data_IF_964608607082
#
_entry.id   IF_964608607082
#
_cell.length_a   1.000
_cell.length_b   1.000
_cell.length_c   1.000
_cell.angle_alpha   90.00
_cell.angle_beta   90.00
_cell.angle_gamma   90.00
#
_symmetry.space_group_name_H-M   'P 1'
#
loop_
_entity.id
_entity.type
_entity.pdbx_description
1 polymer ?
#
# COMPACT_ATOMS: atom_id res chain seq x y z
N UNK A 1 11.50 7.42 -24.19
CA UNK A 1 9.77 8.07 -23.19
C UNK A 1 10.25 7.94 -21.96
N UNK A 2 10.59 9.08 -20.63
CA UNK A 2 10.54 8.24 -19.49
C UNK A 2 9.30 8.30 -19.24
N UNK A 3 9.13 7.16 -18.37
CA UNK A 3 7.85 6.76 -17.46
C UNK A 3 7.94 7.45 -16.51
N UNK A 4 6.84 8.42 -16.73
CA UNK A 4 6.56 9.61 -15.39
C UNK A 4 6.08 8.46 -13.84
N UNK A 5 7.06 9.45 -12.93
CA UNK A 5 6.64 7.87 -11.60
C UNK A 5 5.55 9.35 -10.99
N UNK A 6 4.86 8.15 -10.92
CA UNK A 6 3.99 8.75 -9.42
C UNK A 6 4.23 8.57 -8.38
N UNK A 7 4.25 9.54 -7.45
CA UNK A 7 4.98 9.36 -5.80
C UNK A 7 3.36 9.94 -4.73
N UNK A 8 2.82 9.03 -4.13
CA UNK A 8 2.22 9.16 -3.42
C UNK A 8 2.35 8.99 -1.63
N UNK A 9 1.51 10.19 -1.70
CA UNK A 9 1.43 10.22 0.44
C UNK A 9 0.05 9.27 0.76
N UNK A 10 -1.00 9.19 0.64
CA UNK A 10 -1.40 8.14 0.71
C UNK A 10 -1.72 6.93 0.87
N UNK A 11 -1.55 5.95 1.89
CA UNK A 11 -0.70 4.83 1.91
C UNK A 11 -2.30 3.86 1.81
N UNK A 12 -3.33 4.13 2.18
CA UNK A 12 -4.75 3.29 1.65
C UNK A 12 -4.77 3.53 0.34
N UNK A 13 -4.76 4.29 -0.49
CA UNK A 13 -4.85 4.22 -2.42
C UNK A 13 -4.07 3.62 -2.68
N UNK A 14 -2.60 3.44 -2.00
CA UNK A 14 -1.33 2.59 -2.29
C UNK A 14 -1.82 1.32 -2.23
N UNK A 15 -2.33 0.75 -0.58
CA UNK A 15 -2.44 -0.08 -0.22
C UNK A 15 -3.94 -0.62 -1.16
N UNK A 16 -5.10 0.13 -1.84
CA UNK A 16 -5.81 -0.27 -2.78
C UNK A 16 -5.43 -1.03 -3.80
N UNK A 17 -4.64 -0.39 -4.27
CA UNK A 17 -3.80 -0.48 -5.94
C UNK A 17 -2.97 -1.68 -6.19
N UNK A 18 -2.21 -2.04 -4.97
CA UNK A 18 -1.25 -2.84 -4.11
C UNK A 18 -2.70 -4.63 -4.44
N UNK A 19 -3.71 -4.46 -4.03
CA UNK A 19 -4.49 -5.21 -3.39
C UNK A 19 -5.36 -5.59 -4.61
N UNK A 20 -6.06 -4.78 -5.36
CA UNK A 20 -6.63 -4.95 -6.70
C UNK A 20 -5.99 -5.54 -7.68
N UNK A 21 -4.55 -4.71 -8.23
CA UNK A 21 -4.20 -4.71 -9.48
C UNK A 21 -2.87 -5.90 -9.06
N UNK A 22 -2.30 -5.75 -8.30
CA UNK A 22 -0.41 -6.74 -7.91
C UNK A 22 -0.03 -5.54 -8.02
N UNK A 23 0.23 -4.26 -8.61
CA UNK A 23 1.16 -3.36 -8.91
C UNK A 23 2.13 -2.37 -7.63
N UNK A 24 3.28 -3.05 -7.94
CA UNK A 24 3.76 -2.71 -6.63
C UNK A 24 4.77 -1.54 -6.55
N UNK A 25 4.50 -1.00 -5.47
CA UNK A 25 4.94 0.40 -4.82
C UNK A 25 6.50 0.22 -4.58
N UNK A 26 7.12 1.26 -4.01
CA UNK A 26 8.37 1.51 -3.86
C UNK A 26 8.55 2.19 -2.49
N UNK A 27 8.40 2.27 -1.77
CA UNK A 27 8.31 2.89 0.08
C UNK A 27 9.63 3.90 0.06
N UNK A 28 9.77 4.98 0.39
CA UNK A 28 10.91 6.05 0.50
C UNK A 28 10.58 6.90 1.76
N UNK A 29 11.73 7.72 2.25
CA UNK A 29 11.13 8.59 3.36
C UNK A 29 11.94 9.52 2.32
N UNK A 30 11.02 11.20 2.10
CA UNK A 30 11.20 12.29 1.41
C UNK A 30 12.02 12.76 2.73
N UNK A 31 13.26 13.14 1.97
CA UNK A 31 14.65 14.28 2.69
C UNK A 31 13.53 15.29 2.84
N UNK A 32 13.07 16.15 2.54
CA UNK A 32 12.07 17.44 2.53
C UNK A 32 11.54 17.86 3.85
N UNK A 33 11.04 16.10 4.59
CA UNK A 33 9.72 16.66 5.45
C UNK A 33 10.09 14.93 6.28
N UNK A 34 10.82 14.40 5.98
CA UNK A 34 10.99 12.70 6.59
C UNK A 34 9.51 12.21 6.22
N UNK A 35 8.75 12.17 5.46
CA UNK A 35 7.52 11.52 5.37
C UNK A 35 7.46 9.98 4.75
N UNK A 36 6.51 9.32 5.06
CA UNK A 36 6.64 7.82 4.26
C UNK A 36 5.74 8.43 2.94
N UNK A 37 6.63 8.45 1.71
CA UNK A 37 5.86 8.56 -0.20
C UNK A 37 6.23 6.98 -0.38
N UNK A 38 5.51 6.75 -1.53
CA UNK A 38 5.45 5.55 -2.37
C UNK A 38 5.24 5.92 -3.72
N UNK A 39 6.51 5.21 -4.59
CA UNK A 39 6.41 5.48 -5.86
C UNK A 39 6.32 4.78 -6.61
N UNK A 40 5.36 4.98 -7.63
CA UNK A 40 5.30 3.92 -8.74
C UNK A 40 6.48 4.28 -10.25
N UNK A 41 6.98 3.17 -10.67
CA UNK A 41 7.65 3.74 -11.85
C UNK A 41 7.13 3.51 -13.13
N UNK A 42 5.39 3.37 -12.83
CA UNK A 42 4.33 3.33 -13.88
C UNK A 42 3.13 4.67 -13.98
N UNK A 43 2.20 4.57 -15.17
CA UNK A 43 0.77 5.48 -14.82
C UNK A 43 0.22 4.33 -14.17
N UNK A 44 -0.24 5.19 -12.87
CA UNK A 44 -1.55 4.69 -12.08
C UNK A 44 -2.87 5.57 -12.32
N UNK A 45 -2.89 6.37 -12.73
CA UNK A 45 -3.97 7.30 -13.22
C UNK A 45 -5.65 6.89 -13.13
N UNK A 46 -5.97 5.35 -13.57
CA UNK A 46 -6.97 4.64 -13.68
C UNK A 46 -7.23 3.84 -12.22
N UNK A 47 -6.22 3.81 -11.68
CA UNK A 47 -6.32 2.92 -11.05
C UNK A 47 -6.56 4.29 -9.11
N UNK A 48 -6.33 5.55 -9.60
CA UNK A 48 -6.29 6.27 -8.77
C UNK A 48 -8.11 6.88 -8.76
N UNK A 49 -8.52 6.75 -10.30
CA UNK A 49 -9.98 7.08 -10.31
C UNK A 49 -10.96 5.86 -9.90
N UNK A 50 -10.14 4.78 -10.11
CA UNK A 50 -11.00 3.88 -9.55
C UNK A 50 -10.92 3.20 -8.12
N UNK A 51 -10.30 3.85 -7.40
CA UNK A 51 -10.37 3.87 -6.16
C UNK A 51 -11.13 4.95 -5.66
N UNK A 52 -11.30 6.16 -6.26
CA UNK A 52 -12.44 7.20 -5.88
C UNK A 52 -13.39 6.84 -6.50
N UNK A 53 -13.86 6.20 -7.74
CA UNK A 53 -15.08 6.05 -7.67
C UNK A 53 -15.91 4.56 -7.21
N UNK A 54 -15.00 3.94 -6.84
CA UNK A 54 -15.30 2.96 -5.15
C UNK A 54 -15.29 2.88 -3.82
N UNK A 55 -15.08 4.67 -3.62
CA UNK A 55 -15.23 5.16 -2.25
C UNK A 55 -16.94 5.01 -1.60
N UNK A 56 -17.95 4.78 -2.57
CA UNK A 56 -19.23 4.57 -1.53
C UNK A 56 -18.83 2.77 -1.20
N UNK A 57 -17.94 2.36 -0.73
CA UNK A 57 -17.54 1.32 -0.14
C UNK A 57 -17.19 1.71 1.43
N UNK A 58 -18.28 1.47 2.17
CA UNK A 58 -17.42 2.22 4.19
C UNK A 58 -16.05 1.66 3.98
N UNK A 59 -15.48 2.96 4.48
CA UNK A 59 -13.78 3.44 4.71
C UNK A 59 -13.53 1.82 5.94
N UNK A 60 -14.86 2.07 7.02
CA UNK A 60 -14.57 0.93 7.83
C UNK A 60 -14.03 -0.58 7.00
N UNK A 61 -14.91 -1.05 6.30
CA UNK A 61 -14.66 -2.31 5.69
C UNK A 61 -13.14 -2.48 5.18
N UNK A 62 -13.22 -1.56 4.51
CA UNK A 62 -11.81 -1.56 3.95
C UNK A 62 -10.10 -0.95 5.07
N UNK A 63 -10.82 -0.66 6.21
CA UNK A 63 -9.55 -0.33 7.47
C UNK A 63 -9.65 -1.84 7.90
N UNK A 64 -10.89 -2.26 8.03
CA UNK A 64 -10.86 -3.77 8.39
C UNK A 64 -10.02 -4.59 7.77
N UNK A 65 -10.09 -4.57 6.13
CA UNK A 65 -9.19 -5.32 5.37
C UNK A 65 -7.64 -5.01 5.35
N UNK A 66 -7.82 -3.91 5.87
CA UNK A 66 -6.05 -3.08 5.98
C UNK A 66 -5.60 -4.14 7.16
N UNK A 67 -6.19 -3.89 8.51
CA UNK A 67 -5.93 -3.92 9.31
C UNK A 67 -5.52 -5.70 9.73
N UNK A 68 -6.34 -6.61 8.77
CA UNK A 68 -6.20 -7.76 8.90
C UNK A 68 -4.76 -8.31 7.80
N UNK A 69 -4.33 -7.68 6.69
CA UNK A 69 -3.38 -7.73 6.18
C UNK A 69 -1.88 -7.45 6.76
N UNK A 70 -2.11 -6.56 7.65
CA UNK A 70 -1.00 -6.06 8.88
C UNK A 70 -0.97 -7.00 9.90
N UNK A 71 -1.87 -7.97 10.16
CA UNK A 71 -2.12 -9.17 11.15
C UNK A 71 -1.04 -10.32 10.42
N UNK A 72 -1.51 -10.55 9.43
CA UNK A 72 -1.07 -11.52 8.54
C UNK A 72 0.62 -11.35 8.37
N UNK A 73 0.96 -10.30 8.20
CA UNK A 73 2.68 -9.89 7.87
C UNK A 73 3.27 -10.41 9.51
N UNK A 74 2.51 -9.50 10.50
CA UNK A 74 3.68 -9.64 11.51
C UNK A 74 3.43 -11.69 12.13
N UNK A 75 2.30 -12.11 11.78
CA UNK A 75 2.04 -13.63 12.85
C UNK A 75 2.99 -14.64 11.70
N UNK A 76 3.86 -13.98 10.68
CA UNK A 76 4.76 -14.81 9.84
C UNK A 76 5.87 -15.04 10.67
N UNK A 77 6.50 -13.31 11.24
CA UNK A 77 7.67 -13.26 12.05
C UNK A 77 8.02 -13.76 13.13
N UNK A 78 6.26 -14.52 13.74
CA UNK A 78 6.40 -14.80 15.48
C UNK A 78 6.03 -16.28 15.20
N UNK A 79 5.62 -16.44 14.90
CA UNK A 79 5.81 -18.41 14.03
C UNK A 79 7.06 -18.88 14.18
N UNK A 80 8.27 -18.63 13.69
CA UNK A 80 9.51 -19.56 13.06
C UNK A 80 10.82 -18.87 14.66
N UNK A 81 10.11 -18.17 15.82
CA UNK A 81 11.03 -18.35 16.57
C UNK A 81 10.68 -19.12 18.00
N UNK A 82 10.51 -20.52 17.84
CA UNK A 82 10.48 -21.64 18.57
C UNK A 82 11.42 -22.88 18.73
N UNK A 83 12.48 -23.03 19.72
CA UNK A 83 12.92 -23.98 20.36
C UNK A 83 14.52 -24.11 19.60
N UNK A 84 15.15 -23.08 20.39
CA UNK A 84 16.60 -24.26 20.76
C UNK A 84 17.12 -23.12 22.00
N UNK A 85 17.15 -25.18 22.90
CA UNK A 85 17.54 -25.32 24.20
C UNK A 85 17.20 -24.19 25.23
#
# INVERSE_FOLDING_TARGET
>A
MKKESVVLEAPEIVAFILCTTGKQSRPFVRQSDRKVCFRFDMDISQEIEDFYSNVSVPIADYCKNLKLIRSMIFTLESSGGGHVR
#
